data_IF_578997011862
#
_entry.id   IF_578997011862
#
_cell.length_a   1.000
_cell.length_b   1.000
_cell.length_c   1.000
_cell.angle_alpha   90.00
_cell.angle_beta   90.00
_cell.angle_gamma   90.00
#
_symmetry.space_group_name_H-M   'P 1'
#
loop_
_entity.id
_entity.type
_entity.pdbx_description
1 polymer ?
#
# COMPACT_ATOMS: atom_id res chain seq x y z
N UNK A 1 22.96 1.47 22.00
CA UNK A 1 23.76 1.10 20.73
C UNK A 1 23.11 2.06 19.61
N UNK A 2 23.31 2.76 18.90
CA UNK A 2 23.02 3.24 17.91
C UNK A 2 22.17 2.80 17.02
N UNK A 3 21.19 2.91 16.12
CA UNK A 3 20.34 2.52 14.87
C UNK A 3 20.60 4.01 13.72
N UNK A 4 21.39 2.69 12.21
CA UNK A 4 20.92 3.16 11.16
C UNK A 4 19.71 3.19 10.91
N UNK A 5 19.04 3.75 9.50
CA UNK A 5 17.98 4.00 9.37
C UNK A 5 18.68 3.91 7.41
N UNK A 6 17.51 3.47 7.13
CA UNK A 6 17.88 3.15 5.33
C UNK A 6 16.79 3.71 4.23
N UNK A 7 16.79 4.22 3.55
CA UNK A 7 16.10 4.41 2.64
C UNK A 7 15.68 2.90 1.49
N UNK A 8 14.73 2.01 1.44
CA UNK A 8 14.97 0.90 0.96
C UNK A 8 13.51 0.95 -0.01
N UNK A 9 13.96 0.07 -1.06
CA UNK A 9 12.65 0.18 -2.60
C UNK A 9 12.91 -1.44 -2.75
N UNK A 10 11.22 -1.88 -3.42
CA UNK A 10 11.44 -3.25 -4.40
C UNK A 10 11.16 -2.69 -5.37
N UNK A 11 11.52 -3.48 -6.08
CA UNK A 11 11.13 -3.68 -7.83
C UNK A 11 9.83 -2.99 -8.41
N UNK A 12 8.52 -3.00 -7.68
CA UNK A 12 7.08 -2.53 -7.70
C UNK A 12 7.51 -1.14 -7.65
N UNK A 13 8.47 -0.56 -6.86
CA UNK A 13 8.89 0.71 -6.76
C UNK A 13 8.12 1.37 -5.08
N UNK A 14 7.83 0.61 -4.64
CA UNK A 14 7.63 0.72 -3.12
C UNK A 14 8.33 0.99 -2.12
N UNK A 15 8.70 2.58 -1.60
CA UNK A 15 9.83 2.89 -0.50
C UNK A 15 9.16 2.79 0.83
N UNK A 16 10.64 2.29 1.54
CA UNK A 16 9.81 2.18 2.74
C UNK A 16 11.56 2.43 3.95
N UNK A 17 11.00 2.82 4.95
CA UNK A 17 12.21 2.19 6.01
C UNK A 17 12.91 0.81 6.31
N UNK A 18 14.19 0.58 6.36
CA UNK A 18 14.41 -0.32 7.56
C UNK A 18 15.37 0.39 8.29
N UNK A 19 15.51 -0.31 9.33
CA UNK A 19 16.02 0.09 10.53
C UNK A 19 17.21 -1.22 11.64
N UNK A 20 18.51 -0.48 11.23
CA UNK A 20 19.39 -1.51 11.13
C UNK A 20 20.40 -1.39 12.65
N UNK A 21 20.95 -2.36 12.86
CA UNK A 21 22.24 -2.16 13.95
C UNK A 21 23.58 -1.81 13.25
N UNK A 22 23.91 -2.07 12.24
CA UNK A 22 24.76 -1.85 11.32
C UNK A 22 25.04 -1.74 10.12
N UNK A 23 25.99 -1.58 9.17
CA UNK A 23 26.01 -1.35 7.95
C UNK A 23 25.74 -3.15 7.61
N UNK A 24 26.88 -3.70 8.12
CA UNK A 24 27.30 -4.93 8.25
C UNK A 24 25.69 -5.99 8.32
N UNK A 25 25.14 -5.47 9.26
CA UNK A 25 24.00 -6.27 9.77
C UNK A 25 22.52 -5.94 8.41
N UNK A 26 22.78 -4.94 7.87
CA UNK A 26 22.04 -4.66 6.22
C UNK A 26 22.55 -5.83 5.55
N UNK A 27 23.81 -5.45 4.87
CA UNK A 27 24.05 -6.07 3.84
C UNK A 27 23.76 -7.61 4.25
N UNK A 28 24.56 -7.92 5.32
CA UNK A 28 24.27 -9.66 6.21
C UNK A 28 22.30 -10.08 5.29
N UNK A 29 21.72 -9.13 5.73
CA UNK A 29 20.24 -9.88 5.51
C UNK A 29 20.01 -9.35 4.33
N UNK A 30 20.10 -8.56 3.36
CA UNK A 30 19.75 -8.54 2.04
C UNK A 30 20.37 -9.80 1.16
N UNK A 31 22.00 -10.51 1.64
CA UNK A 31 22.69 -11.45 0.94
C UNK A 31 21.93 -12.21 1.15
N UNK A 32 21.46 -12.63 2.72
CA UNK A 32 20.54 -13.61 3.05
C UNK A 32 18.84 -13.60 2.14
N UNK A 33 18.87 -12.89 1.69
CA UNK A 33 17.18 -12.87 1.09
C UNK A 33 16.40 -12.55 2.22
N UNK A 34 16.59 -11.87 3.54
CA UNK A 34 15.96 -11.72 4.80
C UNK A 34 15.42 -10.22 4.76
N UNK A 35 15.06 -9.84 3.45
CA UNK A 35 14.69 -8.10 3.53
C UNK A 35 13.11 -8.63 2.58
N UNK A 36 11.94 -8.50 3.00
CA UNK A 36 10.89 -8.14 2.08
C UNK A 36 9.91 -6.89 2.14
N UNK A 37 9.52 -7.02 1.30
CA UNK A 37 8.92 -5.57 0.79
C UNK A 37 7.44 -5.52 1.89
N UNK A 38 7.07 -4.28 2.85
CA UNK A 38 5.55 -4.94 3.89
C UNK A 38 4.65 -4.40 2.88
N UNK A 39 4.52 -3.95 1.29
CA UNK A 39 3.33 -3.61 1.15
C UNK A 39 3.16 -5.47 -0.34
N UNK A 40 3.71 -5.77 -0.58
CA UNK A 40 3.85 -7.27 -1.70
C UNK A 40 4.80 -7.99 -1.08
N UNK A 41 5.52 -8.29 -0.21
CA UNK A 41 6.51 -9.46 -0.19
C UNK A 41 7.38 -9.86 -0.73
N UNK A 42 7.36 -9.13 -1.97
CA UNK A 42 9.17 -9.07 -3.20
C UNK A 42 9.91 -9.15 -2.25
N UNK A 43 11.07 -9.78 -2.16
CA UNK A 43 12.49 -9.89 -1.59
C UNK A 43 13.73 -9.01 -2.29
N UNK A 44 13.29 -8.93 -3.85
CA UNK A 44 14.58 -7.98 -4.28
C UNK A 44 14.14 -6.38 -3.82
N UNK A 45 15.15 -5.94 -2.60
CA UNK A 45 15.09 -4.69 -1.76
C UNK A 45 16.29 -4.39 -2.62
N UNK A 46 16.39 -2.87 -2.96
CA UNK A 46 17.15 -2.50 -2.88
C UNK A 46 17.53 -1.01 -2.02
N UNK A 47 18.72 -0.69 -1.41
CA UNK A 47 18.81 0.56 -0.69
C UNK A 47 19.00 1.85 -1.69
N UNK A 48 18.40 2.93 -1.34
CA UNK A 48 17.77 4.05 -2.10
C UNK A 48 19.55 4.91 -1.66
N UNK A 49 20.24 5.88 -2.29
CA UNK A 49 20.86 6.51 -2.08
C UNK A 49 20.03 7.83 -1.59
N UNK A 50 19.92 8.02 -0.33
CA UNK A 50 19.55 9.44 -0.05
C UNK A 50 20.24 10.75 -0.73
N UNK A 51 19.90 11.61 -1.52
CA UNK A 51 20.39 12.22 -1.88
C UNK A 51 20.52 13.80 -1.39
N UNK A 52 21.76 14.48 -1.10
CA UNK A 52 21.84 15.66 0.01
C UNK A 52 20.93 16.72 -0.87
N UNK A 53 20.22 17.25 -0.04
CA UNK A 53 20.07 18.79 -0.83
C UNK A 53 20.58 19.93 -1.19
N UNK A 54 21.58 19.95 -1.66
CA UNK A 54 22.38 21.06 -2.21
C UNK A 54 22.09 22.17 -2.89
N UNK A 55 21.50 22.99 -1.88
CA UNK A 55 21.42 24.53 -2.00
C UNK A 55 22.39 25.41 -2.40
N UNK A 56 22.40 25.12 -3.70
CA UNK A 56 23.55 26.05 -4.40
C UNK A 56 23.00 27.81 -4.58
N UNK A 57 23.70 28.09 -3.44
CA UNK A 57 23.53 29.79 -3.71
C UNK A 57 24.49 30.06 -5.03
N UNK A 58 23.86 31.40 -5.68
CA UNK A 58 23.91 32.05 -6.47
C UNK A 58 24.60 32.96 -6.63
N UNK A 59 26.17 33.19 -7.05
CA UNK A 59 26.82 34.59 -7.70
C UNK A 59 27.85 34.69 -5.77
N UNK A 60 28.81 34.65 -5.98
CA UNK A 60 29.66 35.74 -6.61
C UNK A 60 31.64 36.10 -5.91
N UNK A 61 32.57 35.96 -6.52
CA UNK A 61 32.84 35.75 -7.84
C UNK A 61 33.89 34.83 -7.99
N UNK A 62 35.12 35.42 -9.46
CA UNK A 62 35.50 34.76 -9.86
C UNK A 62 37.08 34.34 -8.91
N UNK A 63 38.30 33.30 -9.09
CA UNK A 63 38.68 33.10 -10.87
C UNK A 63 39.56 31.84 -10.38
N UNK A 64 39.74 30.76 -11.70
CA UNK A 64 40.47 29.62 -11.43
C UNK A 64 40.18 28.72 -12.82
N UNK A 65 41.58 29.00 -13.72
CA UNK A 65 41.05 28.32 -15.16
C UNK A 65 41.12 26.69 -15.38
N UNK A 66 40.55 25.77 -15.93
CA UNK A 66 40.79 24.33 -15.99
C UNK A 66 40.38 23.81 -17.25
N UNK A 67 39.95 24.18 -18.24
CA UNK A 67 39.77 23.98 -19.95
C UNK A 67 38.66 23.45 -20.11
N UNK A 68 38.14 23.10 -21.28
CA UNK A 68 37.14 22.52 -22.01
C UNK A 68 37.76 21.53 -23.32
N UNK A 69 37.56 20.73 -24.00
CA UNK A 69 35.58 20.26 -24.27
C UNK A 69 35.83 18.75 -24.82
N UNK A 70 34.88 18.33 -25.68
CA UNK A 70 33.58 19.47 -26.03
C UNK A 70 32.29 18.41 -25.91
N UNK A 71 31.26 19.28 -26.28
CA UNK A 71 29.97 18.94 -26.88
C UNK A 71 29.38 17.19 -26.56
N UNK A 72 28.32 17.69 -26.50
CA UNK A 72 26.96 16.21 -25.86
C UNK A 72 26.05 17.13 -25.46
N UNK A 73 25.03 17.43 -26.40
CA UNK A 73 23.55 17.64 -25.94
C UNK A 73 22.73 16.67 -26.37
N UNK A 74 21.77 16.18 -25.43
CA UNK A 74 20.98 16.88 -26.13
C UNK A 74 19.56 17.49 -25.36
N UNK A 75 19.01 18.94 -26.02
CA UNK A 75 17.87 18.81 -25.03
C UNK A 75 16.61 18.05 -24.57
N UNK A 76 16.44 17.49 -23.33
CA UNK A 76 15.57 16.42 -22.59
C UNK A 76 14.75 17.64 -21.67
N UNK A 77 13.74 18.48 -22.56
CA UNK A 77 12.36 18.80 -21.36
C UNK A 77 11.79 17.68 -20.61
N UNK A 78 12.33 16.97 -19.69
CA UNK A 78 11.58 16.01 -19.40
C UNK A 78 9.98 16.15 -18.52
N UNK A 79 9.30 15.87 -19.29
CA UNK A 79 7.55 16.50 -19.16
C UNK A 79 7.34 15.32 -18.10
N UNK A 80 6.07 15.59 -17.38
CA UNK A 80 5.81 15.45 -16.24
C UNK A 80 5.02 13.92 -16.68
N UNK A 81 5.21 13.62 -17.73
CA UNK A 81 4.16 12.18 -18.13
C UNK A 81 3.82 10.82 -16.96
N UNK A 82 4.78 10.78 -16.53
CA UNK A 82 4.71 9.43 -15.87
C UNK A 82 4.03 9.98 -14.29
N UNK A 83 4.19 11.45 -13.65
CA UNK A 83 3.38 11.69 -12.75
C UNK A 83 1.93 11.85 -13.17
N UNK A 84 1.42 12.29 -13.75
CA UNK A 84 -0.33 12.65 -14.32
C UNK A 84 -0.75 10.97 -14.26
N UNK A 85 -0.09 10.03 -14.76
CA UNK A 85 -0.51 8.17 -14.56
C UNK A 85 -0.37 8.05 -13.17
N UNK A 86 0.33 8.31 -12.51
CA UNK A 86 0.57 7.90 -11.21
C UNK A 86 -0.79 8.51 -10.41
N UNK A 87 -0.97 10.19 -10.43
CA UNK A 87 -1.80 10.67 -9.82
C UNK A 87 -3.38 10.35 -10.11
N UNK A 88 -3.67 9.77 -11.56
CA UNK A 88 -4.61 8.86 -11.92
C UNK A 88 -5.34 7.81 -11.24
N UNK A 89 -3.92 6.93 -11.38
CA UNK A 89 -4.55 5.96 -10.22
C UNK A 89 -4.56 6.32 -8.96
N UNK A 90 -3.90 7.08 -8.35
CA UNK A 90 -3.83 7.50 -6.94
C UNK A 90 -5.45 7.70 -6.84
N UNK A 91 -5.96 8.49 -7.60
CA UNK A 91 -7.76 9.13 -7.34
C UNK A 91 -8.23 8.20 -7.81
N UNK A 92 -7.90 7.20 -8.52
CA UNK A 92 -9.39 6.12 -9.21
C UNK A 92 -9.30 4.99 -8.34
N UNK A 93 -7.82 4.41 -7.31
CA UNK A 93 -7.85 4.03 -6.39
C UNK A 93 -8.78 4.73 -4.99
N UNK A 94 -8.56 5.47 -4.57
CA UNK A 94 -9.30 6.86 -3.62
C UNK A 94 -10.73 6.81 -4.27
N UNK A 95 -11.48 6.76 -5.01
CA UNK A 95 -12.81 6.82 -5.09
C UNK A 95 -13.42 5.22 -5.63
N UNK A 96 -12.34 4.15 -5.20
CA UNK A 96 -12.92 2.95 -5.68
C UNK A 96 -12.77 2.65 -4.29
N UNK A 97 -12.09 2.79 -3.26
CA UNK A 97 -11.96 2.60 -1.63
C UNK A 97 -12.98 3.48 -1.39
N UNK A 98 -13.46 4.42 -1.23
CA UNK A 98 -14.66 5.67 -0.95
C UNK A 98 -16.01 4.54 -1.60
N UNK A 99 -16.19 4.00 -2.50
CA UNK A 99 -17.46 3.34 -3.44
C UNK A 99 -17.30 1.94 -1.96
N UNK A 100 -16.15 1.08 -1.89
CA UNK A 100 -16.43 0.12 -1.11
C UNK A 100 -16.75 0.61 0.59
N UNK A 101 -16.54 1.62 1.20
CA UNK A 101 -16.95 1.61 2.67
C UNK A 101 -18.40 2.12 2.25
N UNK A 102 -18.67 3.18 1.17
CA UNK A 102 -20.46 3.24 1.33
C UNK A 102 -20.96 2.18 0.90
N UNK A 103 -20.47 1.20 0.30
CA UNK A 103 -21.29 -0.17 0.14
C UNK A 103 -21.53 -0.63 1.54
N UNK A 104 -20.14 -0.77 2.82
CA UNK A 104 -20.54 -1.14 3.84
C UNK A 104 -20.90 -0.86 4.53
N UNK A 105 -21.07 0.54 4.53
CA UNK A 105 -21.85 1.37 5.58
C UNK A 105 -23.57 1.16 5.14
N UNK A 106 -23.52 1.35 3.65
CA UNK A 106 -24.95 0.87 3.61
C UNK A 106 -25.43 -0.45 3.76
N UNK A 107 -24.99 -1.23 4.77
CA UNK A 107 -25.79 -2.45 4.91
C UNK A 107 -25.79 -2.49 6.63
N UNK A 108 -26.46 -2.89 7.08
CA UNK A 108 -27.14 -3.15 8.78
C UNK A 108 -26.45 -4.19 9.36
N UNK A 109 -25.85 -3.63 10.49
CA UNK A 109 -24.94 -4.43 11.43
C UNK A 109 -25.58 -5.70 11.95
N UNK A 110 -25.99 -6.73 11.71
CA UNK A 110 -26.63 -8.05 12.50
C UNK A 110 -25.08 -8.51 13.74
N UNK A 111 -24.49 -7.91 13.96
CA UNK A 111 -22.61 -8.70 14.86
C UNK A 111 -23.25 -10.43 14.45
N UNK A 112 -23.53 -10.70 15.46
CA UNK A 112 -23.01 -12.33 16.10
C UNK A 112 -24.33 -13.28 15.52
N UNK A 113 -25.06 -12.31 14.97
CA UNK A 113 -26.82 -13.07 14.80
C UNK A 113 -26.80 -13.49 13.43
N UNK A 114 -25.74 -12.82 12.38
CA UNK A 114 -25.52 -12.82 10.84
C UNK A 114 -25.71 -14.51 10.37
N UNK A 115 -25.42 -15.30 11.06
CA UNK A 115 -25.54 -16.84 10.97
C UNK A 115 -27.11 -17.14 10.93
N UNK A 116 -27.88 -16.57 11.58
CA UNK A 116 -29.40 -17.05 11.72
C UNK A 116 -29.76 -15.69 10.70
N UNK A 117 -29.79 -14.77 10.89
CA UNK A 117 -30.63 -13.90 9.78
C UNK A 117 -30.40 -13.89 8.13
N UNK A 118 -28.67 -14.06 8.32
CA UNK A 118 -28.39 -15.12 6.39
C UNK A 118 -29.47 -15.84 5.73
N UNK A 119 -29.64 -17.37 6.97
CA UNK A 119 -30.80 -18.35 6.92
C UNK A 119 -32.18 -18.09 7.20
N UNK A 120 -32.06 -16.98 7.64
CA UNK A 120 -34.40 -16.48 7.93
C UNK A 120 -34.43 -15.81 6.65
N UNK A 121 -33.50 -14.78 5.74
CA UNK A 121 -33.25 -14.46 4.87
C UNK A 121 -33.30 -15.55 3.25
N UNK A 122 -32.68 -16.22 3.59
CA UNK A 122 -32.64 -17.04 2.50
C UNK A 122 -33.71 -18.41 2.30
N UNK A 123 -34.35 -18.34 3.62
CA UNK A 123 -35.78 -19.43 4.05
C UNK A 123 -36.75 -18.21 3.74
N UNK A 124 -36.58 -17.79 3.67
CA UNK A 124 -37.74 -16.18 3.09
C UNK A 124 -38.99 -16.24 4.49
N UNK A 125 -38.04 -16.36 5.50
CA UNK A 125 -38.83 -15.75 6.74
C UNK A 125 -38.83 -14.20 7.14
N UNK A 126 -38.13 -13.38 6.41
CA UNK A 126 -38.17 -12.06 6.77
C UNK A 126 -37.61 -11.62 5.37
N UNK A 127 -37.61 -10.01 5.36
CA UNK A 127 -37.49 -9.44 4.22
C UNK A 127 -35.99 -9.17 3.69
N UNK A 128 -35.73 -9.37 2.29
CA UNK A 128 -34.62 -9.78 2.11
C UNK A 128 -33.47 -8.05 1.92
N UNK A 129 -32.54 -7.86 2.87
CA UNK A 129 -31.98 -6.51 3.49
C UNK A 129 -30.60 -6.68 3.37
N UNK A 130 -29.95 -5.87 2.83
CA UNK A 130 -28.48 -5.54 2.93
C UNK A 130 -27.72 -5.66 4.25
N UNK A 131 -27.09 -6.88 4.61
CA UNK A 131 -26.81 -7.34 5.97
C UNK A 131 -25.36 -7.52 6.41
N UNK A 132 -24.99 -7.34 7.58
CA UNK A 132 -23.16 -7.83 7.81
C UNK A 132 -23.19 -7.82 8.91
N UNK A 133 -21.74 -8.62 9.75
CA UNK A 133 -21.71 -9.23 10.91
C UNK A 133 -20.43 -10.18 11.28
N UNK A 134 -20.73 -11.15 12.07
CA UNK A 134 -19.78 -12.13 11.88
C UNK A 134 -20.33 -13.74 12.01
N UNK A 135 -19.12 -14.25 11.50
CA UNK A 135 -18.98 -15.45 11.59
C UNK A 135 -17.67 -16.31 11.43
N UNK A 136 -17.78 -17.30 12.30
CA UNK A 136 -16.11 -17.85 12.49
C UNK A 136 -16.00 -18.88 10.88
N UNK A 137 -15.11 -19.37 10.42
CA UNK A 137 -14.55 -19.81 9.53
C UNK A 137 -16.01 -21.26 8.89
N UNK A 138 -15.82 -22.23 10.10
CA UNK A 138 -16.67 -23.30 10.55
C UNK A 138 -18.20 -23.03 10.47
N UNK A 139 -19.02 -21.44 10.24
CA UNK A 139 -20.11 -21.26 10.07
C UNK A 139 -20.05 -20.56 8.53
N UNK A 140 -19.35 -19.59 8.38
CA UNK A 140 -19.17 -19.47 6.86
C UNK A 140 -19.37 -20.81 5.53
N UNK A 141 -18.36 -21.85 6.26
CA UNK A 141 -18.71 -22.91 5.76
C UNK A 141 -20.03 -23.66 5.88
N UNK A 142 -21.14 -23.50 6.65
CA UNK A 142 -22.03 -23.96 6.87
C UNK A 142 -22.88 -23.22 6.09
N UNK A 143 -22.91 -21.93 6.02
CA UNK A 143 -23.84 -21.56 5.38
C UNK A 143 -23.47 -21.44 3.41
N UNK A 144 -22.14 -21.61 3.35
CA UNK A 144 -22.06 -22.15 1.77
C UNK A 144 -21.99 -23.81 1.39
N UNK A 145 -22.59 -24.13 2.16
CA UNK A 145 -23.51 -25.90 1.91
C UNK A 145 -24.35 -25.53 1.86
N UNK A 146 -25.03 -24.42 3.07
CA UNK A 146 -26.22 -24.23 2.93
C UNK A 146 -26.97 -23.53 1.76
N UNK A 147 -26.47 -23.26 0.72
CA UNK A 147 -27.15 -22.46 -0.39
C UNK A 147 -26.07 -20.99 -0.43
N UNK A 148 -25.97 -20.47 0.98
CA UNK A 148 -25.69 -18.50 1.36
C UNK A 148 -24.68 -18.33 0.77
N UNK A 149 -24.58 -17.49 -0.42
CA UNK A 149 -23.34 -16.88 -0.67
C UNK A 149 -22.81 -16.10 0.33
N UNK A 150 -21.69 -15.97 0.99
CA UNK A 150 -20.99 -15.05 1.76
C UNK A 150 -19.76 -14.16 1.70
N UNK A 151 -19.43 -13.05 1.20
CA UNK A 151 -18.28 -12.54 1.32
C UNK A 151 -17.71 -11.77 2.29
N UNK A 152 -16.21 -12.24 2.97
CA UNK A 152 -15.40 -11.63 3.32
C UNK A 152 -15.37 -9.95 3.41
N UNK A 153 -15.42 -8.77 4.71
CA UNK A 153 -15.28 -7.82 4.70
C UNK A 153 -13.47 -7.38 5.10
N UNK A 154 -12.74 -7.08 4.33
CA UNK A 154 -11.87 -6.66 4.86
C UNK A 154 -11.52 -5.61 6.24
N UNK A 155 -10.48 -5.69 6.96
CA UNK A 155 -10.87 -4.31 8.42
C UNK A 155 -10.45 -3.59 7.72
N UNK A 156 -10.10 -3.04 7.23
CA UNK A 156 -9.74 -1.39 6.72
C UNK A 156 -10.93 -1.35 5.87
N UNK A 157 -11.93 -1.64 5.46
CA UNK A 157 -13.24 -1.35 5.00
C UNK A 157 -14.34 -0.89 6.13
N UNK A 158 -14.36 -1.72 7.38
CA UNK A 158 -14.96 -1.33 8.45
C UNK A 158 -14.70 -0.22 9.39
N UNK A 159 -14.82 1.05 9.37
CA UNK A 159 -14.69 2.20 9.79
C UNK A 159 -15.42 2.10 11.37
N UNK A 160 -15.96 0.74 11.52
CA UNK A 160 -16.52 1.04 13.17
C UNK A 160 -15.47 -0.02 13.85
N UNK A 161 -14.74 -0.80 13.09
CA UNK A 161 -13.26 -1.45 13.79
C UNK A 161 -12.24 -0.52 13.60
N UNK A 162 -12.37 0.39 13.24
CA UNK A 162 -10.86 0.96 13.25
C UNK A 162 -10.99 2.31 14.52
N UNK A 163 -11.94 2.14 15.14
CA UNK A 163 -12.05 3.61 16.21
C UNK A 163 -11.77 2.83 17.94
#
# INVERSE_FOLDING_TARGET
MSLKVFDLQCELGHVFEGWFSSLENYDSQQAGGLLSCPVCDNRQIARKLSAPRLNMGRGKDESGAGQEAPLGQPSGKAQPVAALGMEQLAQLQAQVLQHMRQMVRNTEDVGADFVQEARRMHEGEIEERAIRGTATMQERESLARDGIAVMPIPDYLDDDRLQ
#
